data_IF_508485733962
#
_entry.id   IF_508485733962
#
_cell.length_a   1.000
_cell.length_b   1.000
_cell.length_c   1.000
_cell.angle_alpha   90.00
_cell.angle_beta   90.00
_cell.angle_gamma   90.00
#
_symmetry.space_group_name_H-M   'P 1'
#
loop_
_entity.id
_entity.type
_entity.pdbx_description
1 polymer ?
#
# COMPACT_ATOMS: atom_id res chain seq x y z
N UNK A 1 -19.24 -49.47 -1.59
CA UNK A 1 -18.30 -48.14 -1.80
C UNK A 1 -18.71 -47.41 -3.51
N UNK A 2 -19.10 -46.37 -3.02
CA UNK A 2 -19.63 -45.57 -4.11
C UNK A 2 -19.07 -44.23 -4.38
N UNK A 3 -18.07 -43.34 -4.57
CA UNK A 3 -17.38 -42.22 -4.04
C UNK A 3 -18.49 -41.04 -5.00
N UNK A 4 -18.24 -39.90 -4.05
CA UNK A 4 -18.96 -39.03 -4.47
C UNK A 4 -18.34 -37.62 -5.55
N UNK A 5 -18.42 -37.78 -6.79
CA UNK A 5 -18.14 -37.07 -7.97
C UNK A 5 -17.78 -35.24 -7.24
N UNK A 6 -16.43 -35.02 -7.92
CA UNK A 6 -16.17 -33.46 -7.04
C UNK A 6 -17.24 -32.28 -8.08
N UNK A 7 -17.53 -31.58 -7.02
CA UNK A 7 -17.99 -29.94 -7.09
C UNK A 7 -16.98 -29.42 -8.01
N UNK A 8 -17.99 -29.46 -9.08
CA UNK A 8 -16.93 -28.53 -10.53
C UNK A 8 -17.90 -26.72 -9.71
N UNK A 9 -16.98 -26.17 -9.06
CA UNK A 9 -16.98 -24.89 -8.56
C UNK A 9 -17.66 -23.89 -9.66
N UNK A 10 -18.79 -23.55 -9.56
CA UNK A 10 -19.70 -22.62 -10.23
C UNK A 10 -19.27 -21.07 -9.75
N UNK A 11 -18.35 -20.84 -10.48
CA UNK A 11 -17.91 -19.05 -10.38
C UNK A 11 -19.40 -18.46 -10.64
N UNK A 12 -19.87 -18.43 -9.77
CA UNK A 12 -21.15 -17.24 -9.87
C UNK A 12 -20.05 -16.20 -10.34
N UNK A 13 -20.63 -15.35 -11.67
CA UNK A 13 -20.38 -13.68 -11.50
C UNK A 13 -20.87 -12.96 -10.55
N UNK A 14 -20.58 -12.98 -9.62
CA UNK A 14 -20.87 -11.78 -8.17
C UNK A 14 -22.09 -11.15 -8.95
N UNK A 15 -23.48 -10.83 -8.46
CA UNK A 15 -24.43 -10.55 -9.28
C UNK A 15 -24.66 -8.94 -8.80
N UNK A 16 -23.84 -8.16 -10.45
CA UNK A 16 -24.02 -7.12 -10.13
C UNK A 16 -25.23 -6.34 -9.61
N UNK A 17 -25.75 -6.30 -8.44
CA UNK A 17 -26.94 -5.44 -7.95
C UNK A 17 -27.22 -4.17 -8.98
N UNK A 18 -28.40 -4.96 -9.70
CA UNK A 18 -29.14 -3.95 -10.65
C UNK A 18 -29.53 -2.35 -9.94
N UNK A 19 -28.81 -1.77 -10.52
CA UNK A 19 -29.35 0.00 -10.01
C UNK A 19 -30.35 -0.19 -10.48
N UNK A 20 -30.97 0.59 -9.52
CA UNK A 20 -32.40 1.07 -9.92
C UNK A 20 -32.75 2.23 -10.81
N UNK A 21 -33.76 1.40 -11.43
CA UNK A 21 -33.96 2.72 -12.74
C UNK A 21 -34.06 4.33 -12.70
N UNK A 22 -33.73 4.38 -11.16
CA UNK A 22 -34.12 5.92 -11.07
C UNK A 22 -32.65 6.53 -11.79
N UNK A 23 -32.55 7.78 -12.29
CA UNK A 23 -31.58 8.56 -12.80
C UNK A 23 -30.25 8.30 -12.47
N UNK A 24 -29.28 7.24 -13.36
CA UNK A 24 -28.09 6.62 -12.94
C UNK A 24 -27.16 7.75 -13.25
N UNK A 25 -26.64 7.57 -11.74
CA UNK A 25 -25.50 8.98 -11.63
C UNK A 25 -23.98 8.16 -12.37
N UNK A 26 -23.62 9.25 -13.18
CA UNK A 26 -21.71 9.10 -13.45
C UNK A 26 -20.95 8.94 -12.10
N UNK A 27 -19.70 7.99 -12.15
CA UNK A 27 -18.89 8.05 -11.52
C UNK A 27 -18.08 9.42 -10.95
N UNK A 28 -17.99 9.81 -11.97
CA UNK A 28 -17.55 11.83 -11.94
C UNK A 28 -18.32 12.57 -10.67
N UNK A 29 -19.80 12.39 -10.82
CA UNK A 29 -20.80 13.19 -10.60
C UNK A 29 -20.88 12.29 -8.96
N UNK A 30 -20.70 11.04 -8.87
CA UNK A 30 -21.02 10.29 -7.40
C UNK A 30 -19.39 10.66 -6.55
N UNK A 31 -18.39 10.56 -7.49
CA UNK A 31 -16.84 11.22 -6.35
C UNK A 31 -17.01 12.55 -6.29
N UNK A 32 -17.66 13.48 -6.86
CA UNK A 32 -17.81 14.69 -6.42
C UNK A 32 -18.98 15.10 -5.86
N UNK A 33 -19.95 14.51 -5.26
CA UNK A 33 -21.12 14.35 -4.38
C UNK A 33 -22.06 15.72 -5.11
N UNK A 34 -22.13 15.36 -6.64
CA UNK A 34 -22.99 16.17 -6.87
C UNK A 34 -24.37 16.08 -7.84
N UNK A 35 -25.39 16.65 -7.92
CA UNK A 35 -26.53 15.95 -9.02
C UNK A 35 -25.95 15.61 -10.34
N UNK A 36 -26.17 14.31 -11.15
CA UNK A 36 -26.28 14.19 -12.68
C UNK A 36 -27.46 14.24 -13.20
N UNK A 37 -26.82 15.37 -13.94
CA UNK A 37 -28.51 15.70 -14.90
C UNK A 37 -27.55 15.03 -16.11
N UNK A 38 -28.53 13.82 -16.77
CA UNK A 38 -28.43 13.98 -18.12
C UNK A 38 -29.30 14.51 -18.96
N UNK A 39 -28.62 14.94 -20.20
CA UNK A 39 -29.75 15.99 -20.70
C UNK A 39 -30.92 15.13 -22.01
N UNK A 40 -30.51 14.06 -22.58
CA UNK A 40 -31.72 12.74 -23.01
C UNK A 40 -31.12 11.61 -22.30
N UNK A 41 -31.91 10.60 -22.67
CA UNK A 41 -31.13 9.27 -22.03
C UNK A 41 -30.41 8.64 -23.63
N UNK A 42 -29.31 8.77 -23.60
CA UNK A 42 -28.71 8.39 -24.82
C UNK A 42 -27.45 9.54 -24.68
N UNK A 43 -27.21 10.14 -24.54
CA UNK A 43 -26.47 11.14 -24.56
C UNK A 43 -25.23 10.66 -23.89
N UNK A 44 -24.02 10.57 -24.16
CA UNK A 44 -22.82 10.27 -23.54
C UNK A 44 -22.01 11.07 -22.24
N UNK A 45 -22.97 12.25 -22.34
CA UNK A 45 -22.45 12.78 -20.97
C UNK A 45 -23.27 13.37 -20.45
N UNK A 46 -23.37 13.57 -18.65
CA UNK A 46 -24.22 14.22 -18.30
C UNK A 46 -23.77 15.95 -18.45
N UNK A 47 -24.44 16.97 -18.15
CA UNK A 47 -24.40 18.51 -18.39
C UNK A 47 -22.77 18.54 -17.22
N UNK A 48 -22.86 18.87 -16.34
CA UNK A 48 -21.72 18.29 -15.41
C UNK A 48 -20.43 18.02 -15.70
N UNK A 49 -20.24 16.86 -16.55
CA UNK A 49 -19.41 16.57 -17.08
C UNK A 49 -18.66 16.72 -18.23
N UNK A 50 -19.88 17.25 -19.19
CA UNK A 50 -19.49 18.11 -20.35
C UNK A 50 -18.74 19.34 -20.79
N UNK A 51 -19.47 20.42 -19.22
CA UNK A 51 -18.89 21.74 -18.95
C UNK A 51 -17.17 21.85 -18.47
N UNK A 52 -16.92 20.10 -17.85
CA UNK A 52 -15.57 20.10 -17.48
C UNK A 52 -14.92 18.97 -18.10
N UNK A 53 -14.77 19.00 -19.61
CA UNK A 53 -14.46 18.35 -20.34
C UNK A 53 -14.00 16.73 -19.95
N UNK A 54 -14.77 16.36 -18.81
CA UNK A 54 -13.97 14.90 -18.28
C UNK A 54 -15.11 13.97 -18.81
N UNK A 55 -14.37 12.47 -18.85
CA UNK A 55 -14.78 11.67 -19.51
C UNK A 55 -16.44 11.10 -18.22
N UNK A 56 -17.69 11.12 -18.99
CA UNK A 56 -18.85 10.79 -18.02
C UNK A 56 -19.13 9.15 -18.14
N UNK A 57 -18.27 8.64 -17.34
CA UNK A 57 -18.62 7.17 -17.23
C UNK A 57 -19.69 6.71 -16.42
N UNK A 58 -21.12 5.72 -16.84
CA UNK A 58 -22.12 5.42 -15.79
C UNK A 58 -21.54 4.46 -15.05
N UNK A 59 -22.08 4.12 -14.36
CA UNK A 59 -22.33 3.43 -13.08
C UNK A 59 -21.77 1.67 -12.95
N UNK A 60 -23.08 1.59 -14.12
CA UNK A 60 -22.59 0.24 -14.53
C UNK A 60 -21.62 -0.26 -15.03
N UNK A 61 -20.20 0.11 -15.57
CA UNK A 61 -19.57 0.09 -16.11
C UNK A 61 -18.62 0.18 -14.58
N UNK A 62 -17.86 -0.79 -14.60
CA UNK A 62 -16.54 -0.73 -13.13
C UNK A 62 -15.76 0.61 -13.51
N UNK A 63 -15.60 1.34 -12.21
CA UNK A 63 -14.70 2.23 -12.37
C UNK A 63 -13.25 1.72 -12.63
N UNK A 64 -12.56 0.99 -12.44
CA UNK A 64 -11.83 0.43 -13.10
C UNK A 64 -12.09 -1.26 -13.44
N UNK A 65 -12.00 -0.99 -14.66
CA UNK A 65 -11.76 -2.80 -15.20
C UNK A 65 -11.08 -3.56 -14.68
N UNK A 66 -9.78 -3.20 -13.96
CA UNK A 66 -9.04 -3.68 -13.70
C UNK A 66 -9.01 -3.91 -12.00
N UNK A 67 -9.60 -4.09 -11.10
CA UNK A 67 -9.58 -3.74 -9.54
C UNK A 67 -8.43 -4.43 -9.38
N UNK A 68 -7.70 -3.60 -9.13
CA UNK A 68 -5.94 -4.25 -8.31
C UNK A 68 -6.61 -4.75 -6.79
N UNK A 69 -6.77 -6.35 -6.62
CA UNK A 69 -6.84 -6.39 -5.38
C UNK A 69 -5.61 -5.95 -4.11
N UNK A 70 -5.81 -4.61 -3.75
CA UNK A 70 -5.11 -4.16 -2.90
C UNK A 70 -5.17 -4.58 -1.67
N UNK A 71 -4.31 -6.12 -1.57
CA UNK A 71 -4.36 -7.19 -0.90
C UNK A 71 -2.85 -6.20 -0.03
N UNK A 72 -4.10 -5.17 1.31
CA UNK A 72 -3.85 -4.07 2.33
C UNK A 72 -3.07 -4.89 3.38
N UNK A 73 -2.85 -6.12 3.57
CA UNK A 73 -2.60 -7.51 4.30
C UNK A 73 -1.25 -7.41 3.71
N UNK A 74 -0.74 -8.10 2.74
CA UNK A 74 0.17 -8.09 2.26
C UNK A 74 1.57 -6.94 2.05
N UNK A 75 1.04 -5.91 2.06
CA UNK A 75 1.34 -4.39 2.01
C UNK A 75 2.09 -4.26 3.58
N UNK A 76 0.83 -4.04 4.73
CA UNK A 76 1.65 -4.17 5.90
C UNK A 76 2.60 -5.24 6.29
N UNK A 77 2.43 -6.37 5.77
CA UNK A 77 3.40 -7.49 6.37
C UNK A 77 4.90 -6.95 5.84
N UNK A 78 4.70 -6.44 4.35
CA UNK A 78 6.22 -6.38 3.99
C UNK A 78 7.02 -4.67 4.53
N UNK A 79 5.34 -3.97 4.84
CA UNK A 79 6.07 -2.80 5.66
C UNK A 79 7.13 -3.01 6.71
N UNK A 80 6.11 -4.01 7.84
CA UNK A 80 6.71 -4.12 9.11
C UNK A 80 7.64 -4.94 9.13
N UNK A 81 8.05 -6.04 8.69
CA UNK A 81 9.29 -6.42 8.02
C UNK A 81 10.83 -5.12 7.54
N UNK A 82 10.48 -4.36 6.86
CA UNK A 82 11.60 -3.03 6.51
C UNK A 82 11.62 -2.25 7.78
N UNK A 83 10.28 -2.08 8.45
CA UNK A 83 11.08 -1.85 10.05
C UNK A 83 11.43 -2.49 10.56
N UNK A 84 11.55 -3.40 10.79
CA UNK A 84 12.44 -4.56 11.99
C UNK A 84 13.63 -4.67 11.11
N UNK A 85 13.92 -4.63 9.69
CA UNK A 85 15.34 -5.09 9.58
C UNK A 85 15.68 -3.58 9.42
N UNK A 86 15.36 -2.42 9.30
CA UNK A 86 15.93 -1.18 9.55
C UNK A 86 16.21 -0.91 11.22
N UNK A 87 15.75 -1.22 11.94
CA UNK A 87 16.34 -1.60 13.05
C UNK A 87 17.14 -2.78 13.74
N UNK A 88 17.28 -3.24 13.17
CA UNK A 88 18.72 -3.93 13.19
C UNK A 88 19.66 -3.65 12.68
N UNK A 89 19.59 -3.08 11.12
CA UNK A 89 20.40 -2.89 10.57
C UNK A 89 21.34 -1.51 11.75
N UNK A 90 20.74 -0.62 12.03
CA UNK A 90 20.65 0.44 12.90
C UNK A 90 21.73 0.34 13.84
N UNK A 91 20.87 -1.22 14.45
CA UNK A 91 21.38 -1.31 16.16
C UNK A 91 22.78 -2.25 15.57
N UNK A 92 23.06 -2.71 14.76
CA UNK A 92 24.27 -2.99 14.24
C UNK A 92 25.45 -2.60 13.58
N UNK A 93 24.55 -0.80 13.25
CA UNK A 93 25.80 -0.23 12.58
C UNK A 93 26.30 0.82 14.26
N UNK A 94 25.26 0.80 15.01
CA UNK A 94 25.66 1.41 16.35
C UNK A 94 26.79 0.46 17.02
N UNK A 95 26.60 -0.48 17.19
CA UNK A 95 27.59 -1.55 17.94
C UNK A 95 28.29 -2.04 17.29
N UNK A 96 28.69 -2.01 16.29
CA UNK A 96 29.76 -2.05 15.55
C UNK A 96 31.17 -0.80 15.45
N UNK A 97 30.22 0.38 15.93
CA UNK A 97 30.78 1.87 15.92
C UNK A 97 31.60 2.20 17.27
N UNK A 98 31.47 1.42 18.53
CA UNK A 98 31.45 1.27 19.67
C UNK A 98 32.47 0.65 20.04
N UNK A 99 32.92 -0.83 19.60
CA UNK A 99 33.17 -1.85 20.02
C UNK A 99 35.38 -1.17 19.33
N UNK A 100 35.40 -0.67 19.00
CA UNK A 100 36.76 0.14 17.99
C UNK A 100 37.25 0.80 18.77
N UNK A 101 36.39 2.22 19.76
CA UNK A 101 36.78 3.43 20.14
C UNK A 101 37.66 3.21 21.61
N UNK A 102 36.72 2.25 22.37
CA UNK A 102 37.53 1.58 23.48
C UNK A 102 38.48 1.04 23.59
N UNK A 103 39.27 0.46 22.70
CA UNK A 103 40.59 -0.29 22.99
C UNK A 103 41.77 0.16 22.54
N UNK A 104 41.94 1.49 22.16
CA UNK A 104 43.00 2.30 22.11
C UNK A 104 42.97 3.71 22.92
N UNK A 105 42.41 3.64 24.41
CA UNK A 105 42.69 4.42 24.99
C UNK A 105 42.89 3.81 26.35
N UNK A 106 42.31 2.31 26.94
CA UNK A 106 43.16 1.84 27.53
C UNK A 106 44.87 1.35 27.52
N UNK A 107 45.26 1.18 26.09
CA UNK A 107 46.43 0.79 25.81
C UNK A 107 47.59 1.71 25.86
N UNK A 108 46.91 3.05 25.81
CA UNK A 108 47.79 3.86 25.30
C UNK A 108 47.79 4.75 27.07
N UNK A 109 46.90 4.70 27.61
CA UNK A 109 47.32 4.77 29.69
C UNK A 109 48.31 3.92 30.18
N UNK A 110 48.50 2.58 29.93
CA UNK A 110 49.09 1.28 30.29
C UNK A 110 50.30 1.91 29.92
N UNK A 111 50.75 2.42 28.68
CA UNK A 111 51.95 2.45 27.99
C UNK A 111 52.34 3.58 28.34
N UNK A 112 51.71 5.15 28.79
CA UNK A 112 52.60 5.95 28.97
C UNK A 112 52.55 5.82 30.64
N UNK A 113 51.81 5.28 31.73
CA UNK A 113 52.42 4.72 32.90
C UNK A 113 53.90 4.45 32.63
N UNK A 114 53.98 2.71 32.06
CA UNK A 114 55.20 2.36 31.92
C UNK A 114 56.56 2.82 31.39
N UNK A 115 56.12 4.27 30.60
CA UNK A 115 57.18 5.32 30.00
C UNK A 115 57.51 6.12 31.25
N UNK A 116 56.65 6.42 31.89
CA UNK A 116 57.46 7.22 32.87
C UNK A 116 57.54 6.20 34.04
N UNK A 117 57.78 5.39 34.50
CA UNK A 117 58.24 4.24 35.46
C UNK A 117 59.56 3.84 35.37
N UNK A 118 60.07 4.23 34.27
CA UNK A 118 62.10 3.66 33.97
C UNK A 118 62.71 4.95 34.12
N UNK A 119 62.21 6.13 34.32
CA UNK A 119 63.21 7.68 34.59
C UNK A 119 63.19 7.55 36.18
N UNK A 120 63.43 6.88 37.23
CA UNK A 120 64.01 6.83 38.88
C UNK A 120 64.17 5.71 39.04
#
# INVERSE_FOLDING_TARGET
MAAPAPDLEREMPAKRRRVRKGTRSCWECKRRKIRCMLPAPGDGACIGCHHRGVACVPQDVPEDPFPVKKDKRRLGERLALIEQTLMKDFQVLAGNGIAGLRQTDDQVALKVINILGHHV
#
